data_IF_249066584210
#
_entry.id   IF_249066584210
#
_cell.length_a   1.000
_cell.length_b   1.000
_cell.length_c   1.000
_cell.angle_alpha   90.00
_cell.angle_beta   90.00
_cell.angle_gamma   90.00
#
_symmetry.space_group_name_H-M   'P 1'
#
loop_
_entity.id
_entity.type
_entity.pdbx_description
1 polymer ?
#
# COMPACT_ATOMS: atom_id res chain seq x y z
N UNK A 1 7.65 -18.00 23.03
CA UNK A 1 7.15 -16.45 23.24
C UNK A 1 7.05 -15.70 22.47
N UNK A 2 5.69 -15.41 22.83
CA UNK A 2 4.56 -15.60 21.51
C UNK A 2 4.58 -13.62 22.10
N UNK A 3 4.33 -12.72 22.07
CA UNK A 3 4.39 -11.40 22.16
C UNK A 3 3.32 -11.25 21.45
N UNK A 4 2.02 -11.37 22.58
CA UNK A 4 0.63 -10.67 21.83
C UNK A 4 0.50 -9.60 21.79
N UNK A 5 0.77 -8.54 20.55
CA UNK A 5 0.48 -7.26 20.51
C UNK A 5 2.04 -6.87 19.80
N UNK A 6 2.68 -8.01 19.17
CA UNK A 6 4.14 -7.50 18.81
C UNK A 6 4.90 -6.01 19.49
N UNK A 7 6.10 -5.87 19.42
CA UNK A 7 6.93 -4.89 20.11
C UNK A 7 6.36 -3.69 19.58
N UNK A 8 6.08 -3.28 21.10
CA UNK A 8 5.91 -1.48 20.90
C UNK A 8 7.12 -0.60 21.05
N UNK A 9 7.29 0.02 19.74
CA UNK A 9 8.49 1.07 19.25
C UNK A 9 7.42 2.63 19.63
N UNK A 10 6.92 3.52 20.25
CA UNK A 10 6.21 4.21 20.63
C UNK A 10 7.38 5.51 21.60
N UNK A 11 7.95 4.40 22.70
CA UNK A 11 8.97 5.04 23.45
C UNK A 11 10.31 5.22 22.82
N UNK A 12 10.41 5.13 21.41
CA UNK A 12 11.30 5.39 20.11
C UNK A 12 10.86 6.54 19.43
N UNK A 13 9.67 6.78 19.36
CA UNK A 13 9.16 7.91 18.22
C UNK A 13 8.56 7.25 17.31
N UNK A 14 8.49 6.28 17.46
CA UNK A 14 7.47 5.56 16.15
C UNK A 14 6.03 5.17 16.72
N UNK A 15 4.96 5.91 15.55
CA UNK A 15 4.05 5.62 15.33
C UNK A 15 3.43 4.53 15.13
N UNK A 16 2.17 3.88 15.94
CA UNK A 16 1.28 2.78 15.29
C UNK A 16 0.54 2.70 14.22
N UNK A 17 0.76 2.70 13.25
CA UNK A 17 -0.25 2.60 11.89
C UNK A 17 -1.03 1.54 12.67
N UNK A 18 -2.50 2.17 12.00
CA UNK A 18 -3.26 1.21 11.97
C UNK A 18 -3.68 0.71 10.82
N UNK A 19 -3.84 -1.03 10.18
CA UNK A 19 -4.23 -0.92 8.89
C UNK A 19 -5.56 -1.56 9.59
N UNK A 20 -6.09 -1.83 8.40
CA UNK A 20 -7.75 -2.88 8.38
C UNK A 20 -7.88 -3.71 6.86
N UNK A 21 -7.57 -4.89 7.19
CA UNK A 21 -7.51 -5.90 6.30
C UNK A 21 -8.94 -6.53 5.77
N UNK A 22 -9.03 -7.35 5.04
CA UNK A 22 -10.21 -8.15 4.44
C UNK A 22 -11.09 -8.73 5.67
N UNK A 23 -10.04 -9.22 6.63
CA UNK A 23 -11.40 -9.54 8.41
C UNK A 23 -12.16 -8.59 8.80
N UNK A 24 -11.66 -7.57 8.62
CA UNK A 24 -12.70 -6.00 8.85
C UNK A 24 -13.61 -5.80 7.59
N UNK A 25 -12.97 -5.70 6.63
CA UNK A 25 -13.49 -5.53 5.59
C UNK A 25 -14.61 -6.16 4.76
N UNK A 26 -14.41 -7.56 4.82
CA UNK A 26 -14.73 -8.04 4.06
C UNK A 26 -14.07 -8.50 2.51
N UNK A 27 -14.68 -9.74 2.18
CA UNK A 27 -13.97 -10.07 0.45
C UNK A 27 -13.83 -9.23 -0.59
N UNK A 28 -15.03 -8.16 -0.39
CA UNK A 28 -15.38 -6.99 -1.69
C UNK A 28 -15.44 -5.78 -1.13
N UNK A 29 -15.99 -4.88 -1.84
CA UNK A 29 -16.37 -3.43 -1.26
C UNK A 29 -16.83 -3.48 0.33
N UNK A 30 -16.48 -2.56 1.08
CA UNK A 30 -17.01 -2.69 2.20
C UNK A 30 -18.51 -2.12 2.34
N UNK A 31 -19.51 -2.95 3.04
CA UNK A 31 -20.66 -1.98 3.74
C UNK A 31 -20.34 -1.10 4.42
N UNK A 32 -21.46 -0.31 4.60
CA UNK A 32 -21.48 0.74 6.31
C UNK A 32 -20.96 0.40 7.32
N UNK A 33 -21.45 -0.77 7.95
CA UNK A 33 -21.19 -1.40 9.23
C UNK A 33 -19.59 -1.74 8.62
N UNK A 34 -19.33 -2.34 8.01
CA UNK A 34 -17.66 -2.73 8.22
C UNK A 34 -16.83 -1.47 7.85
N UNK A 35 -17.12 -0.35 6.95
CA UNK A 35 -16.54 0.99 7.11
C UNK A 35 -16.28 1.78 8.77
N UNK A 36 -17.68 1.49 9.43
CA UNK A 36 -17.60 2.22 10.73
C UNK A 36 -17.11 1.16 12.10
N UNK A 37 -16.39 0.02 11.89
CA UNK A 37 -15.84 -0.81 12.29
C UNK A 37 -14.67 -0.37 12.12
N UNK A 38 -14.08 -0.35 11.00
CA UNK A 38 -12.83 0.01 10.10
C UNK A 38 -12.36 1.28 11.21
N UNK A 39 -13.05 2.25 10.95
CA UNK A 39 -12.79 3.52 11.45
C UNK A 39 -12.89 3.65 13.18
N UNK A 40 -13.48 3.05 13.62
CA UNK A 40 -13.62 2.59 15.19
C UNK A 40 -12.45 1.74 15.68
N UNK A 41 -11.78 1.64 14.69
CA UNK A 41 -10.27 0.71 15.15
C UNK A 41 -9.38 1.86 15.65
N UNK A 42 -8.90 1.67 17.22
CA UNK A 42 -7.74 2.19 17.96
C UNK A 42 -6.75 2.88 16.32
N UNK A 43 -6.25 4.19 17.16
CA UNK A 43 -5.72 4.99 15.88
C UNK A 43 -4.63 6.15 17.00
N UNK A 44 -3.15 5.82 16.72
CA UNK A 44 -2.34 6.89 17.33
C UNK A 44 -1.89 8.19 16.50
N UNK A 45 -2.54 8.28 15.19
CA UNK A 45 -2.08 9.03 14.47
C UNK A 45 -3.83 9.24 13.43
N UNK A 46 -3.62 10.24 12.72
CA UNK A 46 -4.22 10.30 11.32
C UNK A 46 -4.76 9.73 10.98
N UNK A 47 -3.65 8.39 10.47
CA UNK A 47 -3.99 7.18 9.23
C UNK A 47 -4.11 6.30 9.17
N UNK A 48 -5.44 5.80 8.48
CA UNK A 48 -5.67 4.30 8.06
C UNK A 48 -5.29 4.02 6.88
N UNK A 49 -4.25 2.94 7.20
CA UNK A 49 -4.31 2.22 5.98
C UNK A 49 -5.12 1.23 5.87
N UNK A 50 -5.35 0.59 4.03
CA UNK A 50 -6.12 -0.42 3.59
C UNK A 50 -5.14 -1.03 2.92
N UNK A 51 -5.36 -2.69 3.40
CA UNK A 51 -4.85 -3.43 3.17
C UNK A 51 -6.08 -4.57 2.14
N UNK A 52 -5.78 -4.42 0.80
CA UNK A 52 -6.86 -5.08 0.14
C UNK A 52 -5.62 -5.73 -1.45
N UNK A 53 -4.72 -6.43 -0.62
CA UNK A 53 -4.03 -7.47 -1.86
C UNK A 53 -4.60 -8.49 -2.60
N UNK A 54 -6.22 -8.98 -2.64
CA UNK A 54 -6.83 -9.73 -3.25
C UNK A 54 -7.93 -9.09 -4.63
N UNK A 55 -7.16 -7.85 -5.05
CA UNK A 55 -7.59 -6.89 -5.90
C UNK A 55 -6.74 -6.76 -7.05
N UNK A 56 -6.94 -7.89 -8.49
CA UNK A 56 -5.94 -7.63 -9.29
C UNK A 56 -5.36 -6.07 -9.42
N UNK A 57 -4.08 -5.68 -9.72
CA UNK A 57 -3.84 -4.56 -10.40
C UNK A 57 -3.25 -4.25 -11.63
N UNK A 58 -3.21 -5.84 -12.11
CA UNK A 58 -2.68 -6.39 -13.19
C UNK A 58 -3.79 -7.31 -14.20
N UNK A 59 -3.88 -7.25 -15.73
CA UNK A 59 -4.47 -8.55 -16.52
C UNK A 59 -6.20 -7.58 -16.60
N UNK A 60 -7.16 -8.31 -17.05
CA UNK A 60 -8.33 -8.12 -17.38
C UNK A 60 -9.05 -7.56 -16.38
N UNK A 61 -9.16 -8.16 -15.18
CA UNK A 61 -9.49 -7.49 -13.54
C UNK A 61 -8.80 -6.14 -12.72
N UNK A 62 -8.18 -5.29 -13.52
CA UNK A 62 -7.18 -3.95 -13.32
C UNK A 62 -8.79 -2.79 -12.93
N UNK A 63 -8.82 -2.75 -14.18
CA UNK A 63 -10.19 -1.75 -14.47
C UNK A 63 -11.53 -1.43 -13.41
N UNK A 64 -11.43 -3.00 -13.01
CA UNK A 64 -12.67 -3.22 -12.40
C UNK A 64 -12.07 -3.64 -10.72
N UNK A 65 -11.23 -4.12 -10.53
CA UNK A 65 -10.64 -3.59 -9.24
C UNK A 65 -9.80 -1.98 -8.36
N UNK A 66 -9.64 -1.43 -9.40
CA UNK A 66 -9.35 0.02 -9.37
C UNK A 66 -10.65 0.69 -8.89
N UNK A 67 -12.15 0.41 -9.91
CA UNK A 67 -13.35 1.25 -9.60
C UNK A 67 -13.71 0.39 -7.70
N UNK A 68 -13.40 -1.09 -7.15
CA UNK A 68 -13.51 -0.95 -6.55
C UNK A 68 -12.90 -0.39 -4.95
N UNK A 69 -11.74 0.30 -4.97
CA UNK A 69 -11.00 0.65 -4.40
C UNK A 69 -11.37 2.04 -4.28
N UNK A 70 -11.74 2.97 -5.47
CA UNK A 70 -12.25 4.23 -5.89
C UNK A 70 -13.58 3.89 -4.54
N UNK A 71 -14.39 3.19 -4.85
CA UNK A 71 -15.14 3.38 -4.31
C UNK A 71 -15.36 2.71 -2.63
N UNK A 72 -14.26 1.88 -2.11
CA UNK A 72 -13.84 2.17 -0.85
C UNK A 72 -13.73 2.72 -0.28
N UNK A 73 -12.65 3.79 -0.62
CA UNK A 73 -12.12 5.04 -0.35
C UNK A 73 -12.97 5.44 -0.25
N UNK A 74 -13.65 5.80 -1.18
CA UNK A 74 -15.04 7.44 -1.02
C UNK A 74 -15.61 6.65 -0.25
N UNK A 75 -16.04 5.51 0.53
CA UNK A 75 -17.19 5.14 1.25
C UNK A 75 -16.39 5.80 3.10
N UNK A 76 -15.19 5.50 3.13
CA UNK A 76 -14.50 5.47 4.09
C UNK A 76 -14.15 7.44 3.99
N UNK A 77 -14.00 8.44 3.47
CA UNK A 77 -14.39 9.69 2.85
C UNK A 77 -15.63 10.26 3.48
N UNK A 78 -16.55 9.47 3.16
CA UNK A 78 -17.89 9.74 3.24
C UNK A 78 -18.34 9.63 4.98
N UNK A 79 -17.83 8.42 5.80
CA UNK A 79 -18.16 8.07 6.54
C UNK A 79 -17.51 8.95 7.93
N UNK A 80 -16.01 9.61 7.43
CA UNK A 80 -15.20 10.12 7.97
C UNK A 80 -14.28 11.22 7.49
N UNK A 81 -14.63 12.26 6.89
CA UNK A 81 -13.86 13.51 6.29
C UNK A 81 -12.20 13.51 7.01
N UNK A 82 -12.17 13.42 8.02
CA UNK A 82 -10.85 13.72 8.48
C UNK A 82 -9.85 13.00 8.80
N UNK A 83 -10.25 11.48 8.82
CA UNK A 83 -8.97 10.56 8.13
C UNK A 83 -8.19 10.58 7.04
N UNK A 84 -7.27 10.25 7.04
CA UNK A 84 -6.15 10.30 6.65
C UNK A 84 -5.65 8.64 5.72
N UNK A 85 -6.41 8.55 4.64
CA UNK A 85 -6.25 7.05 3.33
C UNK A 85 -4.92 7.04 3.21
N UNK A 86 -4.88 5.40 3.02
CA UNK A 86 -3.63 4.87 2.34
C UNK A 86 -3.58 3.43 2.14
N UNK A 87 -3.49 2.96 0.68
CA UNK A 87 -3.28 1.88 0.25
C UNK A 87 -2.18 1.12 0.46
N UNK A 88 -2.00 -0.29 1.34
CA UNK A 88 -0.60 -1.05 1.47
C UNK A 88 -0.80 -1.38 -0.05
N UNK A 89 1.12 -1.44 -0.35
CA UNK A 89 1.46 -2.29 -1.49
C UNK A 89 0.58 -1.90 -2.98
N UNK A 90 0.14 -1.13 -3.01
CA UNK A 90 -0.78 -0.85 -4.30
C UNK A 90 -0.10 0.12 -5.20
N UNK A 91 0.74 1.15 -4.80
CA UNK A 91 0.99 2.33 -5.18
C UNK A 91 2.15 2.45 -4.81
N UNK A 92 3.66 2.27 -5.61
CA UNK A 92 3.20 1.41 -6.96
C UNK A 92 3.46 -0.03 -6.76
N UNK A 93 3.03 -0.42 -7.89
CA UNK A 93 2.96 -2.03 -7.94
C UNK A 93 4.24 -3.00 -7.13
N UNK A 94 3.58 -3.57 -6.85
CA UNK A 94 4.87 -4.84 -6.01
C UNK A 94 5.27 -5.45 -7.22
N UNK A 95 6.31 -5.15 -7.95
CA UNK A 95 7.00 -6.18 -8.76
C UNK A 95 9.00 -5.84 -8.72
N UNK A 96 9.27 -6.85 -7.73
CA UNK A 96 10.71 -6.57 -7.85
C UNK A 96 11.68 -6.70 -9.17
N UNK A 97 11.49 -7.51 -10.29
CA UNK A 97 12.39 -7.43 -11.26
C UNK A 97 12.22 -6.83 -12.08
N UNK A 98 11.12 -5.98 -12.52
CA UNK A 98 10.75 -5.10 -12.97
C UNK A 98 10.85 -3.77 -12.56
N UNK A 99 11.15 -3.56 -11.75
CA UNK A 99 11.75 -1.97 -10.87
C UNK A 99 12.78 -2.05 -10.82
N UNK A 100 14.10 -3.03 -10.67
CA UNK A 100 15.11 -2.82 -10.73
C UNK A 100 16.05 -3.34 -12.75
N UNK A 101 14.87 -3.20 -13.31
CA UNK A 101 15.23 -3.85 -14.88
C UNK A 101 16.01 -4.67 -15.32
N UNK A 102 15.63 -6.15 -14.28
CA UNK A 102 16.04 -7.37 -15.09
C UNK A 102 15.59 -7.83 -16.07
N UNK A 103 14.22 -7.66 -16.21
CA UNK A 103 13.49 -7.97 -17.47
C UNK A 103 14.10 -6.96 -18.42
N UNK A 104 14.72 -6.81 -18.52
CA UNK A 104 14.99 -5.38 -19.65
C UNK A 104 14.32 -3.96 -19.47
N UNK A 105 14.59 -3.12 -20.30
CA UNK A 105 13.93 -1.96 -20.24
C UNK A 105 12.52 -1.60 -20.88
N UNK A 106 12.23 -2.34 -21.40
CA UNK A 106 10.68 -2.77 -22.28
C UNK A 106 9.59 -2.97 -20.72
N UNK A 107 9.79 -3.71 -20.01
CA UNK A 107 9.26 -4.22 -19.07
C UNK A 107 9.59 -3.13 -17.84
N UNK A 108 10.37 -2.40 -17.34
CA UNK A 108 10.86 -1.50 -16.81
C UNK A 108 10.24 -0.39 -16.90
N UNK A 109 9.76 0.32 -18.03
CA UNK A 109 8.87 1.16 -18.65
C UNK A 109 7.71 0.68 -19.09
N UNK A 110 6.94 -0.39 -19.20
CA UNK A 110 6.26 -0.77 -18.70
C UNK A 110 5.08 -0.40 -17.52
N UNK A 111 6.05 -1.51 -16.73
CA UNK A 111 5.93 -1.28 -15.06
C UNK A 111 5.96 0.29 -14.54
N UNK A 112 6.01 1.41 -15.13
CA UNK A 112 6.18 2.98 -14.77
C UNK A 112 4.70 3.14 -15.46
N UNK A 113 5.07 2.65 -16.98
CA UNK A 113 3.39 3.45 -17.81
C UNK A 113 2.13 2.46 -16.80
N UNK A 114 2.36 2.33 -16.23
CA UNK A 114 0.98 0.62 -15.93
C UNK A 114 1.06 1.43 -13.91
N UNK A 115 2.06 2.14 -13.20
CA UNK A 115 2.03 2.72 -12.20
C UNK A 115 1.52 3.98 -12.62
N UNK A 116 2.00 4.69 -13.58
CA UNK A 116 1.22 5.99 -14.11
C UNK A 116 0.01 5.99 -14.08
N UNK A 117 -0.49 5.11 -15.00
CA UNK A 117 -2.35 5.06 -15.12
C UNK A 117 -2.94 4.36 -13.48
N UNK A 118 -2.82 3.54 -12.71
CA UNK A 118 -3.16 3.11 -11.90
C UNK A 118 -3.17 4.46 -10.99
N UNK A 119 -2.39 4.79 -10.84
CA UNK A 119 -1.90 6.48 -9.82
C UNK A 119 -2.89 7.37 -10.24
N UNK A 120 -2.70 7.51 -11.70
CA UNK A 120 -4.21 9.03 -12.24
C UNK A 120 -5.23 8.44 -11.54
N UNK A 121 -5.61 7.00 -11.23
CA UNK A 121 -7.13 6.99 -10.69
C UNK A 121 -7.22 6.60 -9.06
N UNK A 122 -5.95 6.21 -9.00
CA UNK A 122 -5.93 6.11 -7.12
C UNK A 122 -5.59 7.19 -6.29
N UNK A 123 -4.65 8.41 -6.83
CA UNK A 123 -4.11 8.97 -6.15
C UNK A 123 -4.66 10.10 -5.65
N UNK A 124 -5.78 10.82 -6.28
CA UNK A 124 -6.77 11.82 -5.38
C UNK A 124 -7.70 11.06 -4.42
N UNK A 125 -7.94 9.98 -4.07
CA UNK A 125 -8.55 9.26 -3.06
C UNK A 125 -7.51 8.52 -1.79
N UNK A 126 -6.38 8.93 -1.92
CA UNK A 126 -5.32 8.63 -0.83
C UNK A 126 -4.25 10.60 -0.13
N UNK A 127 -4.58 10.06 1.06
CA UNK A 127 -3.60 11.40 1.73
C UNK A 127 -2.03 11.09 1.38
N UNK A 128 -1.62 9.41 1.27
CA UNK A 128 -0.18 9.26 1.67
C UNK A 128 -0.08 7.80 0.30
N UNK A 129 1.22 8.07 -0.01
CA UNK A 129 1.59 6.15 -0.70
C UNK A 129 2.69 5.92 0.40
N UNK A 130 2.14 4.22 0.43
CA UNK A 130 2.74 3.37 1.24
C UNK A 130 3.51 2.10 0.70
N UNK A 131 4.19 2.09 -0.07
CA UNK A 131 4.95 1.16 -0.85
C UNK A 131 5.38 0.27 0.13
N UNK A 132 5.20 -0.90 -0.31
CA UNK A 132 6.16 -1.88 0.22
C UNK A 132 7.58 -2.26 0.22
N UNK A 133 8.76 -2.57 0.65
CA UNK A 133 9.57 -2.47 0.64
C UNK A 133 10.81 -3.77 1.08
N UNK A 134 9.55 -4.57 1.08
CA UNK A 134 9.93 -6.13 1.56
C UNK A 134 11.50 -6.86 1.22
N UNK A 135 12.22 -7.82 1.85
CA UNK A 135 12.94 -8.38 1.66
C UNK A 135 12.65 -9.83 1.17
N UNK A 136 12.36 -9.86 -0.14
CA UNK A 136 11.66 -11.10 -0.74
C UNK A 136 13.09 -11.84 -1.01
N UNK A 137 14.28 -11.62 -1.48
CA UNK A 137 15.15 -12.33 -1.62
C UNK A 137 16.02 -12.40 -0.73
N UNK A 138 17.24 -13.49 -0.65
CA UNK A 138 18.59 -13.09 -0.03
C UNK A 138 19.75 -11.88 -0.47
N UNK A 139 19.08 -11.75 -1.31
CA UNK A 139 20.08 -10.76 -2.32
C UNK A 139 19.87 -9.45 -1.84
N UNK A 140 21.21 -8.46 -0.95
CA UNK A 140 21.05 -7.16 -0.59
C UNK A 140 20.89 -6.39 -1.37
N UNK A 141 21.86 -6.40 -1.91
CA UNK A 141 21.74 -5.69 -3.83
C UNK A 141 20.76 -5.50 -4.28
N UNK A 142 20.30 -6.51 -4.65
CA UNK A 142 18.99 -6.26 -5.59
C UNK A 142 17.83 -5.88 -5.00
N UNK A 143 18.41 -5.88 -3.29
CA UNK A 143 16.80 -5.53 -2.52
C UNK A 143 17.22 -3.73 -2.54
N UNK A 144 18.45 -3.18 -2.31
CA UNK A 144 18.96 -2.32 -2.26
C UNK A 144 18.08 -1.17 -3.69
N UNK A 145 18.55 -1.56 -4.93
CA UNK A 145 18.28 -1.24 -5.83
C UNK A 145 16.19 -1.31 -5.99
N UNK A 146 15.64 -2.40 -5.86
CA UNK A 146 14.61 -2.25 -5.67
C UNK A 146 13.33 -1.43 -4.75
N UNK A 147 14.23 -1.18 -4.20
CA UNK A 147 13.75 -0.72 -2.35
C UNK A 147 13.83 1.23 -3.18
N UNK A 148 15.06 1.74 -3.95
CA UNK A 148 15.69 3.29 -4.41
C UNK A 148 14.57 2.91 -5.53
N UNK A 149 14.73 2.12 -6.22
CA UNK A 149 13.28 2.47 -7.24
C UNK A 149 11.96 2.56 -6.79
N UNK A 150 11.26 1.54 -6.30
CA UNK A 150 9.81 1.70 -5.70
C UNK A 150 9.60 2.91 -4.64
N UNK A 151 10.75 3.55 -3.81
CA UNK A 151 10.51 4.55 -3.44
C UNK A 151 10.58 5.88 -4.48
N UNK A 152 11.53 5.72 -5.45
CA UNK A 152 11.81 6.99 -6.36
C UNK A 152 10.18 6.71 -7.39
N UNK A 153 9.72 5.85 -7.64
CA UNK A 153 8.23 5.69 -8.78
C UNK A 153 7.76 5.84 -7.82
N UNK A 154 7.66 5.82 -6.23
CA UNK A 154 6.17 6.19 -5.38
C UNK A 154 6.41 7.76 -5.34
N UNK A 155 7.64 8.46 -5.01
CA UNK A 155 7.17 9.96 -5.19
C UNK A 155 7.18 10.43 -6.47
N UNK A 156 7.52 9.68 -7.84
CA UNK A 156 7.28 10.31 -9.20
C UNK A 156 5.85 10.49 -8.98
N UNK A 157 5.02 9.33 -8.61
CA UNK A 157 3.36 9.09 -9.06
C UNK A 157 2.64 10.44 -7.81
N UNK A 158 3.07 10.50 -6.60
CA UNK A 158 2.73 10.48 -5.51
C UNK A 158 2.03 11.98 -5.29
N UNK A 159 2.28 12.82 -7.00
CA UNK A 159 1.61 14.24 -6.69
C UNK A 159 2.20 15.08 -5.47
N UNK A 160 2.99 15.19 -5.00
CA UNK A 160 3.24 15.91 -3.59
C UNK A 160 3.15 15.16 -2.18
N UNK A 161 2.18 14.48 -2.67
CA UNK A 161 1.96 13.49 -1.37
C UNK A 161 2.99 13.12 -0.47
N UNK A 162 2.68 12.63 0.94
CA UNK A 162 3.82 12.24 1.47
C UNK A 162 4.08 10.38 1.29
N UNK A 163 5.09 10.00 1.17
CA UNK A 163 5.53 8.72 0.82
C UNK A 163 5.79 7.85 2.20
N UNK A 164 5.19 6.87 2.72
CA UNK A 164 5.59 5.69 3.66
C UNK A 164 5.92 4.68 4.05
N UNK A 165 7.50 4.23 3.95
CA UNK A 165 7.49 2.79 3.41
C UNK A 165 7.07 1.46 4.44
N UNK A 166 6.29 0.85 3.55
CA UNK A 166 6.43 -0.87 5.16
C UNK A 166 7.75 -1.51 4.68
N UNK A 167 8.43 -1.58 5.58
CA UNK A 167 9.88 -2.11 5.95
C UNK A 167 9.59 -3.47 6.67
N UNK A 168 9.70 -4.56 6.39
CA UNK A 168 10.11 -5.63 6.99
C UNK A 168 11.48 -6.06 7.06
N UNK A 169 12.09 -5.98 8.64
CA UNK A 169 13.18 -6.37 8.36
C UNK A 169 13.78 -7.69 8.97
N UNK A 170 13.38 -8.51 8.56
CA UNK A 170 13.44 -10.04 7.94
C UNK A 170 13.45 -10.57 6.84
N UNK A 171 13.88 -11.61 6.04
CA UNK A 171 13.69 -12.01 4.47
C UNK A 171 12.62 -12.89 5.12
N UNK A 172 11.95 -12.82 3.60
CA UNK A 172 11.34 -13.76 3.73
C UNK A 172 11.59 -14.93 3.46
N UNK A 173 11.52 -16.34 4.28
CA UNK A 173 11.80 -17.25 4.29
C UNK A 173 11.62 -18.27 3.70
N UNK A 174 11.84 -18.14 2.29
CA UNK A 174 10.96 -19.30 0.80
C UNK A 174 11.70 -20.39 1.87
#
# INVERSE_FOLDING_TARGET
MNFAGGPDFRSFGLEHLTIVDPHVLGPDIPDAGQVQKALARPRSNEYLNIDIESWPLEGPGQASSIAKYQKTLSAFRKADPSVKLGLYAVLPIRDHWRAIGQQGAVALDDWKQQNTTIASSLVPYVDALFPSLYTFYGDKDAWVAYAQANIGEARRIAQGKPVYCFLWPQFHKT
#
